data_IF_716826915665
#
_entry.id   IF_716826915665
#
_cell.length_a   1.000
_cell.length_b   1.000
_cell.length_c   1.000
_cell.angle_alpha   90.00
_cell.angle_beta   90.00
_cell.angle_gamma   90.00
#
_symmetry.space_group_name_H-M   'P 1'
#
loop_
_entity.id
_entity.type
_entity.pdbx_description
1 polymer ?
#
# COMPACT_ATOMS: atom_id res chain seq x y z
N UNK A 1 45.98 -13.04 2.65
CA UNK A 1 44.42 -12.92 1.62
C UNK A 1 43.54 -12.17 2.10
N UNK A 2 43.44 -11.28 2.30
CA UNK A 2 42.34 -10.52 2.83
C UNK A 2 41.24 -10.38 1.57
N UNK A 3 40.10 -10.99 1.43
CA UNK A 3 38.81 -10.68 0.91
C UNK A 3 38.32 -9.08 0.79
N UNK A 4 38.61 -8.47 -0.68
CA UNK A 4 37.78 -7.07 -0.74
C UNK A 4 36.15 -6.66 0.11
N UNK A 5 36.13 -6.10 1.39
CA UNK A 5 34.84 -5.56 1.19
C UNK A 5 33.72 -5.74 0.57
N UNK A 6 32.94 -6.50 0.33
CA UNK A 6 32.06 -6.50 -1.11
C UNK A 6 31.60 -4.85 -1.03
N UNK A 7 31.16 -4.17 -2.17
CA UNK A 7 30.88 -3.03 -2.42
C UNK A 7 29.43 -2.57 -1.79
N UNK A 8 29.79 -1.79 -0.92
CA UNK A 8 28.76 -0.81 -0.32
C UNK A 8 27.24 -0.95 -1.17
N UNK A 9 26.31 -1.96 -0.58
CA UNK A 9 25.02 -2.07 -1.68
C UNK A 9 24.72 -0.84 -2.32
N UNK A 10 24.70 -0.63 -4.02
CA UNK A 10 24.14 0.54 -4.25
C UNK A 10 22.91 0.63 -4.27
N UNK A 11 21.70 1.67 -2.93
CA UNK A 11 20.57 2.07 -3.06
C UNK A 11 20.34 2.61 -4.39
N UNK A 12 19.90 1.70 -5.26
CA UNK A 12 19.25 2.19 -6.71
C UNK A 12 17.54 2.64 -6.21
N UNK A 13 17.32 3.71 -6.20
CA UNK A 13 16.08 4.34 -6.14
C UNK A 13 15.01 4.01 -7.44
N UNK A 14 15.22 3.37 -7.82
CA UNK A 14 14.09 2.85 -8.63
C UNK A 14 12.67 3.30 -8.52
N UNK A 15 11.74 3.37 -9.50
CA UNK A 15 10.42 3.43 -9.37
C UNK A 15 9.97 2.32 -9.91
N UNK A 16 9.62 0.85 -8.99
CA UNK A 16 8.51 0.27 -9.50
C UNK A 16 6.80 0.00 -9.76
N UNK A 17 6.80 0.12 -11.33
CA UNK A 17 4.95 -0.38 -10.93
C UNK A 17 4.87 -1.63 -11.28
N UNK A 18 3.56 -2.03 -9.86
CA UNK A 18 3.55 -3.61 -10.45
C UNK A 18 2.01 -3.35 -11.28
N UNK A 19 1.75 -3.70 -12.20
CA UNK A 19 0.48 -3.94 -12.43
C UNK A 19 0.14 -5.05 -13.31
N UNK A 20 -1.26 -5.55 -13.62
CA UNK A 20 -1.84 -7.17 -14.02
C UNK A 20 -3.19 -6.92 -13.65
N UNK A 21 -4.06 -7.95 -14.28
CA UNK A 21 -5.59 -8.16 -13.92
C UNK A 21 -6.37 -8.48 -12.40
N UNK A 22 -7.13 -7.64 -12.18
CA UNK A 22 -7.92 -7.42 -11.08
C UNK A 22 -8.22 -9.03 -10.08
N UNK A 23 -7.53 -8.94 -9.00
CA UNK A 23 -7.68 -10.02 -8.06
C UNK A 23 -5.95 -11.46 -8.78
N UNK A 24 -5.26 -10.66 -8.76
CA UNK A 24 -3.97 -11.69 -9.42
C UNK A 24 -3.05 -11.81 -8.41
N UNK A 25 -3.30 -10.88 -6.78
CA UNK A 25 -2.68 -11.04 -5.78
C UNK A 25 -1.34 -9.95 -5.59
N UNK A 26 -1.58 -8.83 -6.52
CA UNK A 26 -0.55 -7.50 -6.37
C UNK A 26 -0.62 -6.99 -4.72
N UNK A 27 -1.79 -6.70 -4.55
CA UNK A 27 -1.63 -6.42 -2.93
C UNK A 27 -1.24 -7.83 -1.81
N UNK A 28 -1.24 -8.60 -1.92
CA UNK A 28 -0.47 -10.36 -1.33
C UNK A 28 0.86 -9.80 -1.28
N UNK A 29 1.44 -9.87 -3.09
CA UNK A 29 2.84 -9.68 -2.84
C UNK A 29 3.35 -8.20 -2.13
N UNK A 30 2.68 -7.26 -2.53
CA UNK A 30 3.60 -5.91 -1.44
C UNK A 30 3.42 -6.15 -0.16
N UNK A 31 2.35 -6.54 0.44
CA UNK A 31 2.06 -7.20 2.18
C UNK A 31 3.42 -8.30 2.24
N UNK A 32 3.99 -9.02 1.66
CA UNK A 32 4.46 -10.32 1.45
C UNK A 32 6.13 -9.61 1.75
N UNK A 33 6.37 -8.67 0.48
CA UNK A 33 7.67 -7.86 0.45
C UNK A 33 7.94 -7.05 1.55
N UNK A 34 6.72 -6.36 1.83
CA UNK A 34 6.88 -5.54 3.29
C UNK A 34 7.54 -6.06 4.74
N UNK A 35 6.81 -7.64 4.87
CA UNK A 35 7.20 -7.78 6.06
C UNK A 35 8.12 -8.61 6.16
N UNK A 36 8.97 -8.75 4.78
CA UNK A 36 10.23 -9.19 3.99
C UNK A 36 11.49 -8.97 4.74
N UNK A 37 10.98 -6.96 4.84
CA UNK A 37 12.22 -5.93 4.77
C UNK A 37 13.10 -5.33 5.92
N UNK A 38 14.24 -5.82 6.01
CA UNK A 38 14.63 -5.23 7.14
C UNK A 38 14.47 -4.04 7.80
N UNK A 39 13.79 -3.26 6.79
CA UNK A 39 14.01 -1.72 7.12
C UNK A 39 12.84 -1.02 6.95
N UNK A 40 12.57 0.11 7.57
CA UNK A 40 10.73 0.78 8.04
C UNK A 40 10.38 0.70 6.91
N UNK A 41 9.43 0.35 6.40
CA UNK A 41 8.28 0.74 4.93
C UNK A 41 7.48 1.88 4.95
N UNK A 42 7.46 2.68 4.70
CA UNK A 42 6.33 4.38 4.74
C UNK A 42 6.03 3.57 3.37
N UNK A 43 4.73 4.00 3.55
CA UNK A 43 3.81 4.12 2.39
C UNK A 43 2.22 3.84 2.72
N UNK A 44 1.64 3.73 1.65
CA UNK A 44 0.09 3.01 1.90
C UNK A 44 -0.59 2.98 0.22
N UNK A 45 -1.93 2.10 0.42
CA UNK A 45 -2.75 2.05 -0.70
C UNK A 45 -4.06 2.18 -0.22
N UNK A 46 -4.72 2.65 -1.70
CA UNK A 46 -6.37 2.90 -1.36
C UNK A 46 -7.08 1.24 -1.33
N UNK A 47 -7.94 1.10 -0.99
CA UNK A 47 -9.42 0.46 -1.08
C UNK A 47 -10.67 0.93 -0.93
N UNK A 48 -11.43 0.81 -2.14
CA UNK A 48 -12.14 1.21 -2.39
C UNK A 48 -13.35 0.82 -1.70
N UNK A 49 -14.16 1.77 -0.52
CA UNK A 49 -15.41 1.48 -0.05
C UNK A 49 -16.39 1.69 -0.74
N UNK A 50 -17.02 0.59 -0.36
CA UNK A 50 -18.79 -0.13 -0.67
C UNK A 50 -19.62 -0.08 0.46
N UNK A 51 -20.87 0.64 0.32
CA UNK A 51 -22.07 0.23 0.83
C UNK A 51 -23.12 -0.05 0.13
N UNK A 52 -24.02 -0.98 0.55
CA UNK A 52 -25.46 -0.98 -0.36
C UNK A 52 -24.96 -1.53 -1.85
N UNK A 53 -23.94 -1.76 -2.67
CA UNK A 53 -23.39 -1.99 -3.71
C UNK A 53 -22.83 -0.55 -4.49
N UNK A 54 -23.22 0.06 -3.55
CA UNK A 54 -22.51 1.22 -4.05
C UNK A 54 -21.10 2.08 -4.04
N UNK A 55 -20.34 2.29 -3.93
CA UNK A 55 -19.15 3.41 -3.94
C UNK A 55 -19.34 4.55 -3.51
N UNK A 56 -19.21 4.49 -1.74
CA UNK A 56 -19.39 5.69 -1.39
C UNK A 56 -17.85 6.00 -0.46
N UNK A 57 -16.81 5.72 -1.01
CA UNK A 57 -15.56 6.57 -0.90
C UNK A 57 -13.97 5.53 -0.77
N UNK A 58 -13.35 5.86 -0.26
CA UNK A 58 -11.70 5.46 -0.23
C UNK A 58 -11.02 5.49 1.26
N UNK A 59 -11.07 3.92 1.37
CA UNK A 59 -9.68 4.42 2.60
C UNK A 59 -8.41 3.83 2.28
N UNK A 60 -7.56 4.68 3.07
CA UNK A 60 -6.09 4.33 2.62
C UNK A 60 -5.85 3.42 4.13
N UNK A 61 -4.53 2.41 3.72
CA UNK A 61 -4.33 1.45 4.59
C UNK A 61 -2.87 1.63 4.36
N UNK A 62 -2.35 1.77 5.32
CA UNK A 62 -0.84 1.57 5.42
C UNK A 62 -0.39 0.51 5.54
N UNK A 63 0.89 0.16 5.05
CA UNK A 63 1.84 -0.92 5.10
C UNK A 63 2.03 -1.82 6.61
N UNK A 64 2.14 -0.34 7.77
CA UNK A 64 2.00 -1.35 8.94
C UNK A 64 -0.03 -1.24 9.54
N UNK A 65 -0.84 -1.64 8.62
CA UNK A 65 -2.09 -1.97 8.72
C UNK A 65 -2.83 -0.79 9.53
N UNK A 66 -2.70 0.18 9.94
CA UNK A 66 -3.21 1.54 9.89
C UNK A 66 -4.16 2.04 8.90
N UNK A 67 -5.88 2.33 9.51
CA UNK A 67 -6.53 2.58 7.87
C UNK A 67 -6.76 4.10 8.32
N UNK A 68 -6.88 5.19 7.62
CA UNK A 68 -7.76 6.49 7.35
C UNK A 68 -8.63 6.39 6.10
N UNK A 69 -9.96 7.16 6.41
CA UNK A 69 -10.44 7.28 5.46
C UNK A 69 -9.82 8.58 4.39
N UNK A 70 -9.64 8.21 3.25
CA UNK A 70 -9.10 9.83 2.49
C UNK A 70 -10.52 10.12 1.88
N UNK A 71 -11.07 9.79 1.24
CA UNK A 71 -12.38 10.39 0.56
C UNK A 71 -13.71 9.72 0.91
N UNK A 72 -14.59 10.29 1.93
CA UNK A 72 -16.42 9.28 1.85
C UNK A 72 -16.75 10.46 1.24
N UNK A 73 -18.06 9.96 0.26
CA UNK A 73 -19.20 10.70 0.04
C UNK A 73 -20.36 10.81 1.28
N UNK A 74 -20.35 12.04 2.18
CA UNK A 74 -21.56 12.04 2.52
C UNK A 74 -22.31 11.98 2.00
N UNK A 75 -23.46 11.05 1.55
CA UNK A 75 -24.80 11.69 1.43
C UNK A 75 -25.92 12.31 2.44
N UNK A 76 -25.77 13.63 1.97
CA UNK A 76 -26.84 14.63 2.59
C UNK A 76 -27.06 14.57 3.89
N UNK A 77 -26.50 15.05 5.17
CA UNK A 77 -26.86 15.62 6.34
C UNK A 77 -28.52 16.09 6.27
N UNK A 78 -28.60 14.34 7.00
CA UNK A 78 -30.52 14.78 7.70
C UNK A 78 -30.42 14.93 9.09
N UNK A 79 -29.97 16.73 8.94
CA UNK A 79 -30.21 16.74 10.09
C UNK A 79 -31.78 16.51 10.64
N UNK A 80 -31.26 16.44 11.83
CA UNK A 80 -33.24 15.80 12.69
C UNK A 80 -32.42 15.51 14.16
#
# INVERSE_FOLDING_TARGET
>A
MVLPALPEARVVTEKVLLTGRAGCGKTTLIRRVVNNLPQPVGGFYTEEMRERGSRVGFKIVTLDDNEAVFAKRCAGDSLS
#
